data_IF_256119945085
#
_entry.id   IF_256119945085
#
_cell.length_a   1.000
_cell.length_b   1.000
_cell.length_c   1.000
_cell.angle_alpha   90.00
_cell.angle_beta   90.00
_cell.angle_gamma   90.00
#
_symmetry.space_group_name_H-M   'P 1'
#
loop_
_entity.id
_entity.type
_entity.pdbx_description
1 polymer ?
#
# COMPACT_ATOMS: atom_id res chain seq x y z
N UNK A 1 13.61 28.77 10.26
CA UNK A 1 12.39 28.39 10.45
C UNK A 1 12.09 27.21 10.97
N UNK A 2 11.50 26.50 11.94
CA UNK A 2 11.69 24.86 12.37
C UNK A 2 10.40 24.48 10.91
N UNK A 3 11.09 23.48 10.46
CA UNK A 3 9.97 22.38 9.86
C UNK A 3 8.65 22.11 10.45
N UNK A 4 7.52 22.22 9.25
CA UNK A 4 6.28 21.42 9.44
C UNK A 4 5.86 20.29 10.77
N UNK A 5 6.98 19.27 10.66
CA UNK A 5 7.06 18.11 11.35
C UNK A 5 7.92 18.46 12.73
N UNK A 6 8.96 19.16 12.72
CA UNK A 6 9.36 19.69 13.67
C UNK A 6 8.62 20.45 14.89
N UNK A 7 7.42 21.15 14.07
CA UNK A 7 6.40 22.18 14.65
C UNK A 7 5.37 21.44 15.46
N UNK A 8 4.86 20.14 14.35
CA UNK A 8 4.18 19.30 14.79
C UNK A 8 4.80 18.37 16.23
N UNK A 9 5.86 18.31 16.22
CA UNK A 9 6.49 17.20 17.29
C UNK A 9 6.41 17.76 18.72
N UNK A 10 6.47 19.49 18.55
CA UNK A 10 6.43 20.33 19.39
C UNK A 10 5.00 20.56 20.32
N UNK A 11 4.43 20.81 19.36
CA UNK A 11 2.76 21.20 19.77
C UNK A 11 1.99 19.24 20.39
N UNK A 12 2.46 18.12 19.71
CA UNK A 12 2.21 17.00 20.52
C UNK A 12 2.80 16.19 21.52
N UNK A 13 4.16 17.32 21.97
CA UNK A 13 4.85 17.13 23.43
C UNK A 13 4.16 18.33 24.26
N UNK A 14 3.97 19.62 23.31
CA UNK A 14 3.25 20.24 24.56
C UNK A 14 2.25 19.75 25.04
N UNK A 15 1.00 19.19 23.78
CA UNK A 15 -0.38 18.69 24.31
C UNK A 15 0.04 17.60 25.78
N UNK A 16 0.83 16.79 25.20
CA UNK A 16 1.14 15.56 26.23
C UNK A 16 1.49 16.11 27.62
N UNK A 17 2.41 17.09 27.27
CA UNK A 17 3.04 18.02 29.08
C UNK A 17 1.44 18.25 30.22
N UNK A 18 0.65 19.02 29.34
CA UNK A 18 -0.19 19.50 29.61
C UNK A 18 -1.75 18.77 30.21
N UNK A 19 -1.74 17.50 29.41
CA UNK A 19 -2.52 16.36 29.99
C UNK A 19 -1.91 15.40 31.32
N UNK A 20 -0.40 15.51 30.82
CA UNK A 20 0.40 15.12 32.40
C UNK A 20 -0.02 15.77 34.01
N UNK A 21 -0.28 17.02 33.60
CA UNK A 21 -0.63 17.94 34.71
C UNK A 21 -1.88 18.31 34.75
N UNK A 22 -2.71 17.63 34.44
CA UNK A 22 -4.41 18.01 34.57
C UNK A 22 -5.00 17.42 35.95
N UNK A 23 -4.10 16.48 36.36
CA UNK A 23 -4.48 16.52 38.05
C UNK A 23 -4.27 17.47 39.18
N UNK A 24 -3.24 18.48 38.31
CA UNK A 24 -3.11 19.64 39.75
C UNK A 24 -3.40 20.81 38.91
N UNK A 25 -3.25 20.82 37.80
CA UNK A 25 -4.27 22.23 37.47
C UNK A 25 -5.75 22.28 37.70
N UNK A 26 -6.79 21.17 37.07
CA UNK A 26 -7.77 21.04 37.11
C UNK A 26 -8.17 21.10 35.27
N UNK A 27 -9.50 19.99 35.46
CA UNK A 27 -10.06 19.66 34.37
C UNK A 27 -10.12 20.99 33.10
N UNK A 28 -10.77 22.07 33.92
CA UNK A 28 -10.97 23.47 33.20
C UNK A 28 -9.89 24.20 32.75
N UNK A 29 -8.61 24.69 33.62
CA UNK A 29 -7.76 25.02 32.98
C UNK A 29 -7.23 24.71 32.11
N UNK A 30 -6.92 23.14 32.05
CA UNK A 30 -5.96 22.40 31.02
C UNK A 30 -6.76 22.31 29.75
N UNK A 31 -8.20 22.33 29.87
CA UNK A 31 -9.18 22.11 28.64
C UNK A 31 -8.47 23.98 27.90
N UNK A 32 -8.87 24.56 28.53
CA UNK A 32 -8.77 25.80 28.40
C UNK A 32 -7.28 25.89 27.30
N UNK A 33 -6.58 25.66 27.87
CA UNK A 33 -4.67 25.50 27.36
C UNK A 33 -4.84 24.74 26.53
N UNK A 34 -5.50 23.95 26.35
CA UNK A 34 -5.21 23.31 25.00
C UNK A 34 -6.22 23.26 23.91
N UNK A 35 -6.98 23.98 23.75
CA UNK A 35 -7.95 24.57 23.16
C UNK A 35 -7.20 25.06 21.90
N UNK A 36 -6.40 25.90 21.94
CA UNK A 36 -5.53 26.39 21.01
C UNK A 36 -4.43 25.58 20.56
N UNK A 37 -3.76 25.18 21.42
CA UNK A 37 -2.83 24.21 20.97
C UNK A 37 -3.17 22.96 19.64
N UNK A 38 -4.38 22.03 19.88
CA UNK A 38 -5.38 21.45 19.28
C UNK A 38 -6.09 21.83 17.61
N UNK A 39 -6.33 23.42 17.90
CA UNK A 39 -6.51 23.81 16.89
C UNK A 39 -5.47 24.03 15.80
N UNK A 40 -4.44 24.34 16.73
CA UNK A 40 -3.12 24.77 15.66
C UNK A 40 -2.55 23.46 15.22
N UNK A 41 -2.39 22.09 15.71
CA UNK A 41 -1.81 21.11 15.34
C UNK A 41 -3.00 20.95 14.18
N UNK A 42 -4.63 20.93 14.41
CA UNK A 42 -5.38 20.49 13.32
C UNK A 42 -5.32 21.57 12.25
N UNK A 43 -4.77 22.68 12.43
CA UNK A 43 -4.78 23.35 11.41
C UNK A 43 -3.64 23.17 10.59
N UNK A 44 -2.29 22.89 11.01
CA UNK A 44 -1.18 22.23 10.50
C UNK A 44 -1.25 20.88 9.79
N UNK A 45 -2.01 20.05 10.01
CA UNK A 45 -2.40 18.72 10.04
C UNK A 45 -3.32 19.26 8.26
N UNK A 46 -4.75 19.43 8.85
CA UNK A 46 -4.99 20.46 7.26
C UNK A 46 -4.30 20.63 6.51
N UNK A 47 -3.16 21.92 6.05
CA UNK A 47 -2.32 22.07 5.63
C UNK A 47 -1.33 21.52 4.99
N UNK A 48 -0.97 20.62 5.59
CA UNK A 48 0.18 19.02 5.29
C UNK A 48 -0.76 18.51 4.34
N UNK A 49 -1.92 17.76 4.65
CA UNK A 49 -3.41 17.43 3.88
C UNK A 49 -3.59 17.83 2.36
N UNK A 50 -3.26 19.43 2.51
CA UNK A 50 -3.51 20.37 1.70
C UNK A 50 -2.50 20.59 0.41
N UNK A 51 -1.66 20.57 0.69
CA UNK A 51 -0.39 20.32 -0.05
C UNK A 51 -0.23 19.08 -1.47
N UNK A 52 -0.35 19.18 -2.20
CA UNK A 52 -0.09 18.52 -3.48
C UNK A 52 1.65 17.79 -3.32
N UNK A 53 1.98 17.09 -2.88
CA UNK A 53 2.98 16.39 -2.92
C UNK A 53 3.73 15.14 -3.87
N UNK A 54 4.60 15.57 -4.49
CA UNK A 54 5.07 14.57 -5.25
C UNK A 54 6.27 13.58 -4.55
N UNK A 55 5.78 12.11 -4.50
CA UNK A 55 6.81 10.91 -3.80
C UNK A 55 6.95 9.98 -5.00
N UNK A 56 8.02 9.15 -4.30
CA UNK A 56 8.15 7.95 -5.13
C UNK A 56 6.88 6.99 -3.96
N UNK A 57 6.11 6.15 -4.35
CA UNK A 57 5.10 5.25 -3.90
C UNK A 57 4.91 3.90 -4.55
N UNK A 58 4.58 2.96 -4.09
CA UNK A 58 4.21 1.31 -4.29
C UNK A 58 2.56 1.85 -4.11
N UNK A 59 2.21 1.19 -5.28
CA UNK A 59 0.38 1.14 -5.52
C UNK A 59 0.33 -0.47 -5.46
N UNK A 60 -0.74 -0.06 -4.73
CA UNK A 60 -1.67 -1.53 -5.15
C UNK A 60 -3.03 -1.43 -5.35
N UNK A 61 -3.62 -2.43 -5.99
CA UNK A 61 -4.81 -2.26 -6.34
C UNK A 61 -5.31 -4.13 -6.56
N UNK A 62 -6.37 -4.32 -6.13
CA UNK A 62 -6.91 -5.54 -5.53
C UNK A 62 -8.43 -5.54 -5.70
N UNK A 63 -9.12 -6.45 -6.59
CA UNK A 63 -10.28 -6.77 -6.89
C UNK A 63 -10.88 -8.34 -6.76
N UNK A 64 -12.20 -8.41 -6.04
CA UNK A 64 -12.52 -10.18 -5.53
C UNK A 64 -13.30 -10.03 -7.10
N UNK A 65 -12.43 -11.33 -7.45
CA UNK A 65 -13.13 -12.36 -9.05
C UNK A 65 -14.21 -12.70 -7.92
N UNK A 66 -15.13 -12.67 -8.74
CA UNK A 66 -16.09 -13.98 -8.44
C UNK A 66 -17.43 -12.78 -7.73
N UNK A 67 -17.39 -12.33 -7.29
CA UNK A 67 -18.20 -11.03 -6.50
C UNK A 67 -19.58 -10.33 -7.19
N UNK A 68 -19.39 -10.61 -8.41
CA UNK A 68 -20.92 -10.12 -9.01
C UNK A 68 -21.51 -11.52 -9.38
N UNK A 69 -21.02 -12.64 -9.50
CA UNK A 69 -21.99 -13.90 -9.05
C UNK A 69 -22.55 -14.38 -8.01
N UNK A 70 -21.64 -13.51 -7.35
CA UNK A 70 -22.28 -13.88 -5.72
C UNK A 70 -23.37 -12.67 -5.39
N UNK A 71 -23.17 -11.57 -6.26
CA UNK A 71 -24.45 -10.45 -5.75
C UNK A 71 -25.56 -11.02 -6.11
N UNK A 72 -25.51 -11.40 -7.46
CA UNK A 72 -26.52 -11.66 -8.31
C UNK A 72 -27.71 -12.98 -7.70
N UNK A 73 -27.16 -13.80 -6.56
CA UNK A 73 -27.52 -15.16 -6.30
C UNK A 73 -27.84 -14.79 -4.59
N UNK A 74 -27.15 -13.91 -4.06
CA UNK A 74 -27.93 -13.43 -2.51
C UNK A 74 -28.08 -12.66 -2.36
N UNK A 75 -28.98 -12.37 -1.00
CA UNK A 75 -29.29 -10.94 -0.60
C UNK A 75 -28.32 -9.53 -0.45
N UNK A 76 -28.71 -8.51 -0.58
CA UNK A 76 -27.52 -7.77 -0.48
C UNK A 76 -27.08 -7.26 0.94
N UNK A 77 -27.80 -7.46 2.13
CA UNK A 77 -27.47 -7.63 3.12
C UNK A 77 -26.22 -9.03 3.60
N UNK A 78 -27.14 -9.77 2.70
CA UNK A 78 -25.62 -10.79 3.37
C UNK A 78 -24.29 -10.89 2.65
N UNK A 79 -24.62 -10.00 1.23
CA UNK A 79 -23.34 -9.95 0.39
C UNK A 79 -22.39 -8.90 1.37
N UNK A 80 -22.94 -7.79 1.52
CA UNK A 80 -22.30 -6.66 2.29
C UNK A 80 -21.39 -7.11 3.52
N UNK A 81 -22.09 -8.00 4.25
CA UNK A 81 -21.73 -9.08 5.83
C UNK A 81 -20.39 -9.74 5.15
N UNK A 82 -20.52 -10.85 3.94
CA UNK A 82 -19.52 -11.47 3.68
C UNK A 82 -18.37 -10.44 2.98
N UNK A 83 -18.50 -8.99 2.71
CA UNK A 83 -17.47 -8.34 2.31
C UNK A 83 -16.81 -7.51 3.13
N UNK A 84 -18.04 -7.07 4.12
CA UNK A 84 -17.20 -6.27 5.02
C UNK A 84 -15.79 -7.48 5.94
N UNK A 85 -16.65 -8.74 6.44
CA UNK A 85 -15.29 -9.77 6.69
C UNK A 85 -14.55 -9.82 5.83
N UNK A 86 -14.66 -10.22 4.37
CA UNK A 86 -13.39 -10.64 3.81
C UNK A 86 -12.15 -8.96 3.76
N UNK A 87 -12.96 -8.16 3.40
CA UNK A 87 -12.47 -6.73 3.78
C UNK A 87 -11.47 -6.31 5.18
N UNK A 88 -11.81 -7.28 6.09
CA UNK A 88 -11.27 -6.98 7.48
C UNK A 88 -10.30 -7.40 7.75
N UNK A 89 -9.94 -9.03 6.83
CA UNK A 89 -8.97 -10.29 6.50
C UNK A 89 -7.83 -9.55 5.66
N UNK A 90 -8.31 -8.35 4.42
CA UNK A 90 -7.45 -8.32 3.29
C UNK A 90 -6.99 -6.57 3.99
N UNK A 91 -7.44 -5.94 4.49
CA UNK A 91 -6.80 -5.10 4.93
C UNK A 91 -6.03 -4.95 6.19
N UNK A 92 -5.87 -6.36 7.27
CA UNK A 92 -5.27 -6.71 8.19
C UNK A 92 -3.61 -7.05 7.83
N UNK A 93 -4.07 -8.00 6.20
CA UNK A 93 -2.64 -7.94 5.66
C UNK A 93 -1.66 -6.85 4.77
N UNK A 94 -2.46 -5.87 4.58
CA UNK A 94 -2.11 -4.36 4.26
C UNK A 94 -1.51 -4.18 5.31
N UNK A 95 -2.09 -3.53 6.41
CA UNK A 95 -1.23 -3.06 7.62
C UNK A 95 -0.33 -3.74 8.00
N UNK A 96 -0.67 -4.88 8.48
CA UNK A 96 0.77 -5.52 8.86
C UNK A 96 1.82 -5.58 8.29
N UNK A 97 2.02 -5.41 6.71
CA UNK A 97 3.21 -5.22 6.00
C UNK A 97 3.11 -3.29 5.93
N UNK A 98 2.70 -2.71 7.22
CA UNK A 98 2.95 -1.46 7.29
C UNK A 98 2.48 -0.51 5.47
N UNK A 99 1.56 -1.04 5.13
CA UNK A 99 0.91 -0.84 3.85
C UNK A 99 -0.65 0.83 4.67
N UNK A 100 -1.07 1.54 3.72
CA UNK A 100 -2.16 2.71 3.92
C UNK A 100 -3.51 1.94 3.00
N UNK A 101 -4.22 1.72 3.78
CA UNK A 101 -5.71 1.42 3.09
C UNK A 101 -5.93 3.01 1.92
N UNK A 102 -5.99 3.08 0.86
CA UNK A 102 -6.38 4.42 0.19
C UNK A 102 -7.79 4.85 0.36
N UNK A 103 -8.46 3.43 -0.40
CA UNK A 103 -9.89 3.67 -0.55
C UNK A 103 -10.37 2.22 -0.83
N UNK A 104 -11.59 2.04 -0.61
CA UNK A 104 -12.07 0.91 -1.02
C UNK A 104 -13.68 1.64 -2.33
N UNK A 105 -13.04 0.57 -3.57
CA UNK A 105 -14.08 1.27 -4.88
C UNK A 105 -14.81 -0.19 -5.39
N UNK A 106 -15.93 -0.31 -4.20
CA UNK A 106 -16.74 -1.73 -4.70
C UNK A 106 -16.18 -2.56 -4.67
N UNK A 107 -15.85 -3.51 -4.94
CA UNK A 107 -15.21 -5.43 -4.55
C UNK A 107 -13.37 -4.82 -4.79
N UNK A 108 -13.40 -3.34 -5.27
CA UNK A 108 -11.41 -3.11 -5.38
C UNK A 108 -10.91 -2.53 -3.91
N UNK A 109 -10.09 -2.77 -3.82
CA UNK A 109 -9.43 -1.71 -2.90
C UNK A 109 -7.98 -1.07 -2.94
N UNK A 110 -7.53 -0.19 -2.82
CA UNK A 110 -6.31 0.44 -3.54
C UNK A 110 -5.58 0.95 -2.30
N UNK A 111 -4.51 0.49 -2.11
CA UNK A 111 -3.28 0.59 -1.27
C UNK A 111 -1.90 1.21 -1.48
N UNK A 112 -1.13 1.70 -0.69
CA UNK A 112 0.16 2.43 -0.78
C UNK A 112 0.96 2.31 0.16
N UNK A 113 2.35 2.23 -0.24
CA UNK A 113 3.54 2.42 0.74
C UNK A 113 4.32 3.49 0.16
N UNK A 114 4.90 4.26 1.44
CA UNK A 114 5.72 5.51 0.77
C UNK A 114 4.83 6.82 1.01
N UNK A 115 3.81 6.30 1.24
CA UNK A 115 2.84 7.78 0.83
C UNK A 115 3.20 8.76 2.22
N UNK A 116 3.56 8.23 3.75
CA UNK A 116 3.81 8.93 4.60
C UNK A 116 5.12 8.79 4.50
N UNK A 117 5.96 8.02 5.28
CA UNK A 117 7.35 8.23 4.84
C UNK A 117 8.11 6.74 3.88
N UNK A 118 8.35 6.92 2.49
CA UNK A 118 9.22 6.73 2.02
C UNK A 118 10.06 5.33 1.97
N UNK A 119 10.37 4.50 1.95
CA UNK A 119 11.65 3.44 2.71
C UNK A 119 11.64 2.61 1.32
N UNK A 120 13.18 1.86 1.64
CA UNK A 120 13.68 1.43 0.19
C UNK A 120 12.75 -0.06 -0.02
N UNK A 121 12.27 -0.68 1.28
CA UNK A 121 11.52 -1.92 1.03
C UNK A 121 10.16 -1.94 1.20
N UNK A 122 9.45 -0.85 0.67
CA UNK A 122 8.29 -0.37 0.24
C UNK A 122 7.53 -1.56 -0.44
N UNK A 123 8.24 -1.52 -1.93
CA UNK A 123 7.75 -2.69 -3.26
C UNK A 123 7.68 -3.79 -2.02
N UNK A 124 8.99 -4.99 -1.49
CA UNK A 124 8.72 -5.60 -1.11
C UNK A 124 7.97 -6.03 -0.25
N UNK A 125 7.26 -4.95 0.79
CA UNK A 125 6.28 -4.82 1.73
C UNK A 125 5.35 -5.40 0.78
N UNK A 126 4.96 -4.35 -0.15
CA UNK A 126 3.48 -4.32 -0.86
C UNK A 126 3.44 -5.84 -1.00
N UNK A 127 4.63 -6.50 -2.31
CA UNK A 127 4.30 -7.70 -2.74
C UNK A 127 4.09 -8.53 -1.46
N UNK A 128 4.77 -8.55 -0.15
CA UNK A 128 4.48 -9.45 0.53
C UNK A 128 2.69 -9.35 1.39
N UNK A 129 2.20 -8.32 1.24
CA UNK A 129 0.86 -8.11 1.77
C UNK A 129 -0.09 -8.61 0.61
N UNK A 130 0.51 -8.66 -0.78
CA UNK A 130 -0.03 -8.81 -1.85
C UNK A 130 -0.31 -10.71 -1.35
N UNK A 131 0.69 -11.78 -1.40
CA UNK A 131 0.63 -12.79 -1.24
C UNK A 131 0.00 -13.01 0.29
N UNK A 132 -0.34 -12.73 1.46
CA UNK A 132 -0.67 -12.30 2.42
C UNK A 132 -2.49 -12.22 2.10
N UNK A 133 -2.45 -11.10 1.36
CA UNK A 133 -4.07 -10.81 1.42
C UNK A 133 -4.34 -12.03 0.51
N UNK A 134 -3.84 -12.85 -0.90
CA UNK A 134 -4.30 -13.99 -1.36
C UNK A 134 -4.07 -15.13 -0.45
N UNK A 135 -3.42 -15.42 0.62
CA UNK A 135 -3.55 -16.23 1.90
C UNK A 135 -5.11 -16.26 2.38
N UNK A 136 -5.55 -15.12 2.79
CA UNK A 136 -6.16 -14.74 3.83
C UNK A 136 -7.72 -15.03 2.67
N UNK A 137 -7.52 -14.68 1.65
CA UNK A 137 -8.83 -14.75 0.79
C UNK A 137 -9.34 -16.43 0.61
N UNK A 138 -7.92 -17.12 0.38
CA UNK A 138 -8.00 -18.66 0.58
C UNK A 138 -8.71 -19.24 1.70
N UNK A 139 -8.24 -19.01 2.76
CA UNK A 139 -8.47 -19.35 4.00
C UNK A 139 -9.94 -18.84 4.66
N UNK A 140 -10.76 -17.52 3.96
CA UNK A 140 -11.32 -16.98 4.22
C UNK A 140 -12.73 -18.08 3.38
N UNK A 141 -12.35 -18.45 2.05
CA UNK A 141 -13.21 -18.90 1.16
C UNK A 141 -13.08 -20.50 1.43
N UNK A 142 -12.45 -21.44 2.32
CA UNK A 142 -12.09 -22.77 3.00
C UNK A 142 -13.18 -22.59 4.29
N UNK A 143 -13.16 -21.56 4.61
CA UNK A 143 -14.04 -21.45 6.41
C UNK A 143 -15.56 -20.99 6.11
N UNK A 144 -16.00 -20.48 4.64
CA UNK A 144 -17.25 -19.90 4.48
C UNK A 144 -17.81 -21.06 3.11
N UNK A 145 -17.12 -22.20 2.61
CA UNK A 145 -17.67 -22.87 1.56
C UNK A 145 -17.70 -21.50 0.80
N UNK A 146 -16.90 -21.22 0.25
CA UNK A 146 -17.24 -20.04 -0.98
C UNK A 146 -16.15 -20.16 -1.98
N UNK A 147 -16.40 -19.79 -2.60
CA UNK A 147 -15.41 -19.49 -4.30
C UNK A 147 -15.08 -18.28 -4.66
N UNK A 148 -14.10 -17.27 -3.66
CA UNK A 148 -13.57 -16.22 -4.31
C UNK A 148 -11.94 -16.10 -4.22
N UNK A 149 -11.93 -15.16 -5.45
CA UNK A 149 -10.63 -15.41 -5.47
C UNK A 149 -10.41 -13.93 -5.66
N UNK A 150 -8.73 -13.14 -5.74
CA UNK A 150 -8.03 -12.06 -5.88
C UNK A 150 -7.25 -11.97 -6.59
N UNK A 151 -7.42 -10.48 -7.57
CA UNK A 151 -6.52 -10.10 -8.88
C UNK A 151 -5.72 -9.16 -8.17
N UNK A 152 -4.49 -9.09 -8.34
CA UNK A 152 -3.76 -8.27 -7.42
C UNK A 152 -2.73 -7.71 -8.46
N UNK A 153 -2.62 -6.10 -8.78
CA UNK A 153 -1.98 -5.68 -9.53
C UNK A 153 -1.05 -4.34 -8.77
N UNK A 154 0.47 -4.33 -9.29
CA UNK A 154 1.84 -4.01 -8.38
C UNK A 154 2.53 -2.81 -9.01
N UNK A 155 2.58 -1.52 -8.70
CA UNK A 155 4.05 -0.66 -9.46
C UNK A 155 4.18 0.36 -8.41
N UNK A 156 5.27 0.50 -8.75
CA UNK A 156 6.24 1.15 -7.98
C UNK A 156 6.59 2.60 -8.59
N UNK A 157 6.21 4.13 -8.21
CA UNK A 157 6.69 5.24 -9.56
C UNK A 157 6.29 6.64 -8.63
N UNK A 158 6.60 7.50 -9.19
CA UNK A 158 6.11 8.68 -8.96
C UNK A 158 4.64 9.09 -8.69
N UNK A 159 3.99 9.56 -7.93
CA UNK A 159 2.58 9.93 -7.46
C UNK A 159 2.68 11.00 -7.27
N UNK A 160 1.28 11.84 -6.89
CA UNK A 160 1.24 12.99 -6.86
C UNK A 160 0.28 12.76 -5.60
N UNK A 161 0.17 13.45 -4.22
CA UNK A 161 -0.40 13.17 -3.19
C UNK A 161 -1.13 14.02 -2.82
N UNK A 162 -2.41 14.06 -2.34
CA UNK A 162 -2.73 15.55 -2.05
C UNK A 162 -4.94 15.34 -1.97
N UNK A 163 -4.90 16.42 -1.35
CA UNK A 163 -6.62 16.26 -1.67
C UNK A 163 -7.04 16.38 -2.68
N UNK A 164 -8.05 15.96 -3.57
CA UNK A 164 -8.67 15.96 -4.28
C UNK A 164 -10.26 16.01 -4.94
N UNK A 165 -10.35 16.81 -5.86
CA UNK A 165 -11.80 16.71 -6.24
C UNK A 165 -12.47 17.87 -5.01
N UNK A 166 -14.07 17.66 -5.26
CA UNK A 166 -14.63 19.25 -4.22
C UNK A 166 -14.54 18.46 -2.92
N UNK A 167 -14.70 16.88 -2.65
CA UNK A 167 -14.80 16.21 -1.54
C UNK A 167 -13.35 16.51 -0.30
N UNK A 168 -12.48 17.07 -1.55
CA UNK A 168 -11.23 17.39 -0.45
C UNK A 168 -10.44 15.72 0.07
N UNK A 169 -10.73 14.61 -1.16
CA UNK A 169 -10.70 13.27 -0.36
C UNK A 169 -8.69 12.98 -0.72
N UNK A 170 -8.20 12.75 0.49
CA UNK A 170 -6.74 12.82 0.38
C UNK A 170 -6.62 11.19 -0.21
N UNK A 171 -5.58 10.94 -1.48
CA UNK A 171 -5.51 10.49 -2.46
C UNK A 171 -4.23 10.04 -3.04
N UNK A 172 -3.99 9.75 -3.78
CA UNK A 172 -2.92 9.33 -4.71
C UNK A 172 -3.26 9.44 -6.42
N UNK A 173 -2.84 10.34 -6.59
CA UNK A 173 -2.75 10.20 -8.42
C UNK A 173 -1.27 10.28 -9.35
N UNK A 174 -1.85 9.37 -10.51
CA UNK A 174 -0.47 9.49 -10.93
C UNK A 174 -0.15 8.75 -12.26
N UNK A 175 0.18 8.35 -13.01
CA UNK A 175 0.69 7.31 -13.81
C UNK A 175 1.52 5.90 -12.84
N UNK A 176 2.17 6.09 -12.09
CA UNK A 176 1.93 4.69 -11.47
C UNK A 176 1.02 4.06 -10.74
N UNK A 177 -0.18 4.89 -10.46
CA UNK A 177 -1.55 4.29 -9.83
C UNK A 177 -2.31 3.79 -10.95
N UNK A 178 -2.37 4.23 -12.40
CA UNK A 178 -2.82 3.99 -13.48
C UNK A 178 -2.17 2.82 -13.83
N UNK A 179 -0.85 2.78 -14.20
CA UNK A 179 -0.19 1.55 -14.26
C UNK A 179 -0.52 0.22 -13.26
N UNK A 180 -0.89 0.34 -11.78
CA UNK A 180 -1.02 -0.94 -11.23
C UNK A 180 -2.49 -0.87 -11.29
N UNK A 181 -3.23 -0.20 -11.43
CA UNK A 181 -4.87 -0.24 -11.98
C UNK A 181 -4.83 -1.63 -13.59
N UNK A 182 -3.95 -1.43 -14.20
CA UNK A 182 -4.16 -1.57 -15.04
C UNK A 182 -3.29 -3.36 -15.38
N UNK A 183 -2.24 -3.75 -14.38
CA UNK A 183 -2.00 -4.38 -13.70
C UNK A 183 -2.97 -5.50 -12.74
N UNK A 184 -3.78 -4.78 -12.39
CA UNK A 184 -4.86 -5.48 -11.97
C UNK A 184 -5.41 -6.28 -12.87
N UNK A 185 -6.33 -5.28 -13.51
CA UNK A 185 -7.29 -5.85 -14.36
C UNK A 185 -6.65 -6.76 -15.48
N UNK A 186 -5.58 -6.68 -15.36
CA UNK A 186 -4.72 -8.19 -16.49
C UNK A 186 -3.75 -9.24 -15.61
N UNK A 187 -4.01 -8.93 -14.29
CA UNK A 187 -3.85 -10.03 -13.67
C UNK A 187 -4.54 -11.54 -13.99
N UNK A 188 -4.03 -12.48 -13.95
CA UNK A 188 -4.59 -13.91 -13.73
C UNK A 188 -5.55 -13.97 -12.51
N UNK A 189 -6.38 -14.56 -12.61
CA UNK A 189 -7.42 -14.60 -11.62
C UNK A 189 -6.55 -15.29 -10.39
N UNK A 190 -6.93 -14.85 -8.65
CA UNK A 190 -5.48 -15.48 -8.21
C UNK A 190 -3.98 -14.92 -8.05
N UNK A 191 -4.12 -14.49 -9.06
CA UNK A 191 -2.50 -14.31 -9.35
C UNK A 191 -2.45 -12.57 -8.81
N UNK A 192 -0.78 -12.42 -8.79
CA UNK A 192 -0.48 -11.39 -8.20
C UNK A 192 0.41 -10.61 -9.67
N UNK A 193 -0.04 -9.79 -10.71
CA UNK A 193 0.97 -8.83 -11.43
C UNK A 193 1.31 -7.77 -11.10
N UNK A 194 3.01 -7.47 -11.09
CA UNK A 194 4.08 -6.44 -10.77
C UNK A 194 4.57 -6.38 -12.56
N UNK A 195 4.41 -4.69 -12.12
CA UNK A 195 5.47 -4.02 -12.92
C UNK A 195 6.74 -4.13 -13.16
N UNK A 196 7.51 -3.69 -13.95
CA UNK A 196 8.94 -3.71 -14.24
C UNK A 196 9.73 -2.87 -13.11
N UNK A 197 8.81 -1.43 -12.78
CA UNK A 197 9.94 -0.37 -12.01
C UNK A 197 9.84 -1.59 -10.48
N UNK A 198 8.68 -2.35 -9.65
CA UNK A 198 8.58 -2.99 -8.67
C UNK A 198 9.41 -4.38 -9.26
N UNK A 199 9.12 -4.85 -10.08
CA UNK A 199 10.56 -6.07 -10.11
C UNK A 199 11.40 -5.93 -10.00
N UNK A 200 12.09 -4.40 -10.37
CA UNK A 200 13.59 -4.11 -10.39
C UNK A 200 14.05 -4.22 -9.31
N UNK A 201 12.77 -3.69 -8.25
CA UNK A 201 12.77 -3.49 -6.68
C UNK A 201 13.33 -4.51 -5.58
N UNK A 202 12.38 -5.67 -6.17
CA UNK A 202 12.07 -7.09 -5.40
C UNK A 202 12.57 -7.92 -5.65
N UNK A 203 13.65 -7.96 -7.08
CA UNK A 203 14.14 -9.05 -7.67
C UNK A 203 15.24 -10.14 -6.89
N UNK A 204 15.25 -11.24 -6.87
CA UNK A 204 16.04 -11.91 -5.93
C UNK A 204 15.19 -11.95 -4.57
N UNK A 205 14.31 -11.38 -4.04
CA UNK A 205 13.03 -11.65 -3.19
C UNK A 205 12.63 -12.83 -3.57
N UNK A 206 12.02 -12.57 -4.80
CA UNK A 206 10.44 -13.33 -4.61
C UNK A 206 11.17 -14.58 -6.17
N UNK A 207 9.97 -15.62 -6.00
CA UNK A 207 10.10 -16.09 -7.66
C UNK A 207 9.31 -15.81 -8.83
N UNK A 208 9.45 -15.24 -9.76
CA UNK A 208 8.59 -14.43 -10.39
C UNK A 208 8.82 -14.45 -11.92
N UNK A 209 7.82 -15.13 -12.72
CA UNK A 209 7.09 -15.51 -14.04
C UNK A 209 7.23 -14.35 -14.92
N UNK A 210 8.16 -13.70 -16.06
CA UNK A 210 7.69 -13.00 -17.12
C UNK A 210 6.82 -13.20 -17.99
N UNK A 211 5.89 -12.35 -17.91
CA UNK A 211 4.46 -12.07 -19.13
C UNK A 211 5.21 -11.15 -19.70
N UNK A 212 4.15 -11.31 -21.31
CA UNK A 212 3.70 -10.58 -21.99
C UNK A 212 3.64 -9.23 -21.81
N UNK A 213 4.40 -8.02 -22.46
CA UNK A 213 4.29 -6.90 -22.20
C UNK A 213 2.60 -6.16 -22.55
N UNK A 214 2.47 -5.09 -21.30
CA UNK A 214 1.21 -4.63 -21.39
C UNK A 214 0.96 -3.51 -22.04
N UNK A 215 0.54 -3.35 -22.93
CA UNK A 215 -0.03 -1.86 -24.01
C UNK A 215 -0.95 -1.21 -22.41
N UNK A 216 -0.69 -0.11 -22.49
CA UNK A 216 -1.57 0.52 -21.63
C UNK A 216 -1.70 2.24 -22.38
N UNK A 217 -2.71 2.46 -22.34
CA UNK A 217 -3.33 3.81 -23.10
C UNK A 217 -2.65 4.77 -22.85
N UNK A 218 -2.41 5.81 -23.33
CA UNK A 218 -1.16 6.74 -23.17
C UNK A 218 0.23 6.34 -22.72
N UNK A 219 0.95 5.29 -22.74
CA UNK A 219 2.20 4.82 -22.70
C UNK A 219 2.81 4.79 -24.40
N UNK A 220 4.04 4.78 -24.35
CA UNK A 220 4.66 4.92 -25.85
C UNK A 220 5.53 3.78 -26.17
N UNK A 221 5.68 3.15 -24.69
CA UNK A 221 6.12 1.52 -25.22
C UNK A 221 5.27 0.79 -23.70
N UNK A 222 4.89 -0.30 -24.38
CA UNK A 222 3.97 -1.54 -23.51
C UNK A 222 4.98 -1.37 -22.38
N UNK A 223 4.49 -1.86 -21.37
CA UNK A 223 5.11 -2.18 -19.85
C UNK A 223 5.13 -3.70 -19.72
N UNK A 224 6.91 -4.27 -19.47
CA UNK A 224 6.91 -5.38 -19.16
C UNK A 224 6.26 -5.75 -17.69
N UNK A 225 5.83 -6.91 -17.34
CA UNK A 225 5.06 -7.56 -16.36
C UNK A 225 5.97 -9.26 -15.82
N UNK A 226 5.28 -8.99 -14.86
CA UNK A 226 5.56 -10.44 -14.14
C UNK A 226 4.60 -11.29 -12.56
N UNK A 227 4.61 -12.36 -12.99
CA UNK A 227 3.18 -12.78 -12.18
C UNK A 227 4.21 -13.06 -11.03
N UNK A 228 4.11 -12.94 -9.20
CA UNK A 228 4.51 -13.49 -8.57
C UNK A 228 4.53 -14.45 -8.37
N UNK A 229 4.76 -15.92 -7.99
CA UNK A 229 4.40 -17.14 -7.65
C UNK A 229 4.79 -17.08 -5.61
N UNK A 230 5.88 -16.59 -5.43
CA UNK A 230 6.67 -17.00 -4.04
C UNK A 230 7.68 -15.96 -3.68
N UNK A 231 7.34 -15.78 -2.12
CA UNK A 231 9.02 -15.41 -1.78
C UNK A 231 9.84 -16.42 -1.76
N UNK A 232 11.34 -16.15 -2.11
CA UNK A 232 12.35 -17.01 -1.90
C UNK A 232 12.61 -17.21 -0.31
N UNK A 233 12.96 -18.42 0.44
CA UNK A 233 13.56 -18.70 1.41
C UNK A 233 14.82 -17.73 1.44
N UNK A 234 14.80 -16.87 2.78
CA UNK A 234 15.76 -16.26 3.14
C UNK A 234 17.22 -16.94 2.59
N UNK A 235 18.09 -18.38 2.85
CA UNK A 235 19.03 -18.24 2.48
C UNK A 235 19.42 -18.12 0.97
N UNK A 236 18.62 -17.89 0.20
CA UNK A 236 18.23 -17.77 -1.29
C UNK A 236 18.43 -15.90 -2.09
N UNK A 237 18.23 -15.27 -0.87
CA UNK A 237 17.49 -13.71 -0.92
C UNK A 237 19.13 -13.16 -1.83
N UNK A 238 19.59 -12.99 -2.81
CA UNK A 238 20.73 -11.45 -3.53
C UNK A 238 19.91 -10.37 -3.36
N UNK A 239 21.05 -9.89 -2.42
CA UNK A 239 20.87 -8.29 -2.50
C UNK A 239 20.89 -7.38 -3.72
N UNK A 240 19.61 -6.58 -3.56
CA UNK A 240 18.72 -5.99 -4.95
C UNK A 240 20.18 -4.92 -5.66
N UNK A 241 21.56 -5.23 -4.84
CA UNK A 241 22.19 -4.44 -5.53
C UNK A 241 22.98 -4.62 -6.38
N UNK A 242 23.00 -4.71 -7.90
CA UNK A 242 23.95 -5.21 -9.08
C UNK A 242 23.01 -4.19 -10.17
N UNK A 243 23.97 -3.93 -11.38
CA UNK A 243 23.54 -3.07 -12.81
C UNK A 243 22.54 -4.93 -13.50
N UNK A 244 21.81 -4.64 -14.26
CA UNK A 244 20.97 -5.43 -14.76
C UNK A 244 22.21 -5.99 -15.79
N UNK A 245 22.30 -7.17 -15.51
CA UNK A 245 23.58 -8.22 -16.83
C UNK A 245 24.87 -8.46 -16.30
N UNK A 246 24.86 -7.86 -15.25
CA UNK A 246 26.54 -8.30 -14.54
C UNK A 246 26.82 -9.00 -13.61
N UNK A 247 26.70 -10.24 -13.30
CA UNK A 247 27.21 -11.04 -12.51
C UNK A 247 28.51 -10.59 -11.72
N UNK A 248 29.01 -10.43 -10.64
CA UNK A 248 30.02 -10.36 -10.15
C UNK A 248 30.53 -11.75 -9.78
N UNK A 249 30.97 -12.58 -10.08
CA UNK A 249 31.56 -14.02 -9.53
C UNK A 249 32.65 -13.47 -8.33
N UNK A 250 32.40 -13.79 -6.92
CA UNK A 250 33.04 -13.81 -6.11
C UNK A 250 34.35 -14.63 -6.19
N UNK A 251 35.65 -14.05 -6.65
CA UNK A 251 36.79 -14.85 -6.83
C UNK A 251 36.94 -15.00 -4.87
N UNK A 252 36.92 -15.88 -4.34
CA UNK A 252 37.39 -16.54 -3.15
C UNK A 252 39.10 -16.67 -3.25
N UNK A 253 39.31 -15.30 -2.43
CA UNK A 253 41.26 -15.60 -1.95
C UNK A 253 41.25 -17.12 -1.72
N UNK A 254 42.15 -17.93 -2.22
CA UNK A 254 42.50 -19.56 -1.93
C UNK A 254 43.92 -19.32 -0.95
N UNK A 255 43.67 -19.54 0.34
CA UNK A 255 44.49 -19.14 1.59
C UNK A 255 45.88 -20.22 1.15
N UNK A 256 46.99 -19.31 0.92
CA UNK A 256 48.04 -19.95 1.15
C UNK A 256 48.63 -20.16 2.82
#
# INVERSE_FOLDING_TARGET
MPSSDEQRAQLEAGIAALEAQRATLGNEMVEAMLGPAREKLAALESRSQSQQQRKQATVLFADVSGFTAMSETMDAEVVAGVMNELWAEVDRAVTDHEGRIDKHIGDEVMALWGADTAREDDPERAVRAALAMQAAVARFCETRGMTLAMRVGINTGPVVLGAMGTTAEFTAMGDAVNVASRLEHAAPVGGILIGHDTYSQVRGIFDVLPQDPLSIKGKAEPVRTYVVDRAKPRAFRMAPRGVEGVETGMNGRDAD
#
